data_IF_247408969298
#
_entry.id   IF_247408969298
#
_cell.length_a   1.000
_cell.length_b   1.000
_cell.length_c   1.000
_cell.angle_alpha   90.00
_cell.angle_beta   90.00
_cell.angle_gamma   90.00
#
_symmetry.space_group_name_H-M   'P 1'
#
loop_
_entity.id
_entity.type
_entity.pdbx_description
1 polymer ?
#
# COMPACT_ATOMS: atom_id res chain seq x y z
N UNK A 1 -14.59 30.81 56.36
CA UNK A 1 -14.01 31.19 54.86
C UNK A 1 -11.98 30.46 54.66
N UNK A 2 -12.08 29.80 53.32
CA UNK A 2 -11.04 29.09 53.20
C UNK A 2 -10.27 28.00 53.71
N UNK A 3 -10.24 26.70 52.90
CA UNK A 3 -9.84 26.29 53.38
C UNK A 3 -8.55 25.79 52.47
N UNK A 4 -7.08 24.94 52.91
CA UNK A 4 -6.04 24.30 52.40
C UNK A 4 -5.30 23.49 52.77
N UNK A 5 -4.97 22.23 52.56
CA UNK A 5 -4.01 21.48 52.14
C UNK A 5 -2.53 21.49 53.27
N UNK A 6 -2.05 20.49 53.44
CA UNK A 6 -0.61 19.70 53.35
C UNK A 6 -0.62 18.78 54.32
N UNK A 7 -0.01 17.38 54.43
CA UNK A 7 0.70 17.13 53.83
C UNK A 7 1.34 15.44 54.08
N UNK A 8 1.51 14.48 53.30
CA UNK A 8 2.16 13.39 53.79
C UNK A 8 2.21 12.04 52.59
N UNK A 9 2.75 12.02 52.10
CA UNK A 9 4.14 11.34 51.30
C UNK A 9 3.70 10.01 51.20
N UNK A 10 4.15 9.91 49.68
CA UNK A 10 4.38 8.20 49.39
C UNK A 10 5.34 7.48 50.03
N UNK A 11 5.38 6.00 50.03
CA UNK A 11 6.29 4.96 50.56
C UNK A 11 6.80 4.44 49.05
N UNK A 12 8.61 4.33 49.11
CA UNK A 12 9.12 3.89 48.09
C UNK A 12 8.42 2.37 47.93
N UNK A 13 9.16 1.74 46.35
CA UNK A 13 10.36 2.53 45.77
C UNK A 13 10.95 1.25 45.43
N UNK A 14 10.85 0.59 44.36
CA UNK A 14 11.92 -0.12 43.89
C UNK A 14 11.76 -0.23 42.31
N UNK A 15 12.72 0.00 41.55
CA UNK A 15 13.24 0.02 40.10
C UNK A 15 13.53 -0.89 39.82
N UNK A 16 12.69 -1.73 39.08
CA UNK A 16 13.55 -2.20 37.35
C UNK A 16 12.89 -2.44 36.50
N UNK A 17 13.34 -2.76 35.33
CA UNK A 17 13.02 -1.39 33.91
C UNK A 17 12.51 -2.93 32.83
N UNK A 18 11.68 -2.17 31.63
CA UNK A 18 11.64 -3.16 30.67
C UNK A 18 12.82 -3.00 29.41
N UNK A 19 12.62 -4.59 29.64
CA UNK A 19 13.50 -5.52 28.81
C UNK A 19 13.10 -6.60 28.80
N UNK A 20 12.21 -7.29 27.45
CA UNK A 20 12.63 -7.88 26.04
C UNK A 20 13.26 -9.31 26.35
N UNK A 21 12.23 -9.78 26.16
CA UNK A 21 12.96 -11.29 25.45
C UNK A 21 11.40 -11.49 24.05
N UNK A 22 12.51 -11.58 22.83
CA UNK A 22 11.82 -11.55 22.08
C UNK A 22 11.64 -13.16 22.02
N UNK A 23 10.49 -13.81 20.92
CA UNK A 23 10.25 -14.77 19.93
C UNK A 23 8.77 -14.90 20.01
N UNK A 24 8.19 -14.52 18.70
CA UNK A 24 7.36 -15.52 17.71
C UNK A 24 7.47 -15.00 16.07
N UNK A 25 8.31 -14.85 15.52
CA UNK A 25 8.21 -15.14 13.82
C UNK A 25 6.58 -14.82 13.62
N UNK A 26 6.58 -14.00 12.36
CA UNK A 26 4.97 -13.68 11.69
C UNK A 26 4.94 -14.99 10.87
N UNK A 27 4.22 -15.61 11.76
CA UNK A 27 3.22 -17.08 11.28
C UNK A 27 1.61 -16.33 10.56
N UNK A 28 1.68 -16.53 9.48
CA UNK A 28 0.87 -16.25 8.77
C UNK A 28 1.37 -15.66 7.21
N UNK A 29 1.87 -17.19 6.46
CA UNK A 29 1.66 -17.37 5.47
C UNK A 29 0.51 -17.58 4.43
N UNK A 30 -0.11 -16.55 4.67
CA UNK A 30 -1.09 -15.89 3.35
C UNK A 30 -0.13 -15.17 2.27
N UNK A 31 0.07 -16.25 1.76
CA UNK A 31 0.06 -15.91 0.36
C UNK A 31 -1.27 -15.74 0.04
N UNK A 32 -1.28 -14.78 0.05
CA UNK A 32 -2.34 -13.86 -0.96
C UNK A 32 -1.76 -13.62 -2.23
N UNK A 33 -2.09 -14.73 -2.87
CA UNK A 33 -2.20 -14.51 -4.32
C UNK A 33 -3.49 -13.18 -4.46
N UNK A 34 -2.79 -12.41 -4.98
CA UNK A 34 -3.71 -11.15 -4.88
C UNK A 34 -4.94 -10.67 -5.79
N UNK A 35 -5.91 -11.52 -4.78
CA UNK A 35 -7.12 -11.29 -5.50
C UNK A 35 -7.25 -9.98 -5.34
N UNK A 36 -7.08 -9.62 -6.80
CA UNK A 36 -7.80 -7.70 -7.01
C UNK A 36 -9.18 -7.73 -6.02
N UNK A 37 -9.46 -7.87 -5.33
CA UNK A 37 -10.53 -7.52 -4.82
C UNK A 37 -11.38 -6.45 -5.36
N UNK A 38 -12.66 -6.66 -5.70
CA UNK A 38 -13.40 -5.92 -6.83
C UNK A 38 -13.67 -4.86 -6.30
N UNK A 39 -12.86 -4.22 -4.94
CA UNK A 39 -12.95 -2.79 -4.40
C UNK A 39 -11.24 -2.33 -3.98
N UNK A 40 -9.92 -3.16 -4.64
CA UNK A 40 -9.16 -2.40 -4.68
C UNK A 40 -8.83 -0.97 -5.43
N UNK A 41 -8.22 -0.43 -4.47
CA UNK A 41 -8.40 1.08 -5.34
C UNK A 41 -6.77 1.58 -6.15
N UNK A 42 -7.07 2.36 -7.11
CA UNK A 42 -5.97 2.33 -7.77
C UNK A 42 -4.94 2.74 -7.10
N UNK A 43 -4.52 3.29 -5.90
CA UNK A 43 -3.72 3.69 -4.91
C UNK A 43 -2.98 2.25 -4.79
N UNK A 44 -3.77 1.68 -3.69
CA UNK A 44 -3.55 0.30 -2.89
C UNK A 44 -3.24 -0.67 -4.46
N UNK A 45 -3.34 -0.43 -5.51
CA UNK A 45 -3.01 -1.34 -6.34
C UNK A 45 -1.32 -0.66 -7.08
N UNK A 46 -1.21 0.47 -6.88
CA UNK A 46 -0.04 1.18 -7.54
C UNK A 46 1.10 0.73 -6.34
N UNK A 47 0.78 0.58 -4.60
CA UNK A 47 1.37 0.19 -3.64
C UNK A 47 1.91 -0.93 -3.49
N UNK A 48 1.36 -1.78 -4.11
CA UNK A 48 1.05 -3.16 -4.18
C UNK A 48 2.60 -3.63 -5.46
N UNK A 49 2.22 -2.86 -6.52
CA UNK A 49 3.35 -3.21 -7.66
C UNK A 49 4.70 -2.78 -6.85
N UNK A 50 4.81 -1.75 -6.24
CA UNK A 50 6.33 -0.86 -5.65
C UNK A 50 6.71 -2.22 -4.29
N UNK A 51 5.80 -2.99 -3.28
CA UNK A 51 5.88 -3.46 -2.45
C UNK A 51 6.27 -4.99 -2.82
N UNK A 52 5.63 -5.29 -3.94
CA UNK A 52 6.17 -7.02 -4.08
C UNK A 52 7.14 -6.56 -5.14
N UNK A 53 7.53 -5.66 -6.10
CA UNK A 53 8.16 -5.31 -6.93
C UNK A 53 8.02 -6.42 -8.19
N UNK A 54 6.65 -6.32 -8.31
CA UNK A 54 6.31 -6.86 -9.53
C UNK A 54 6.71 -6.59 -11.04
N UNK A 55 7.04 -7.67 -12.14
CA UNK A 55 7.62 -7.29 -12.59
C UNK A 55 6.92 -6.54 -14.10
N UNK A 56 7.88 -6.05 -15.12
CA UNK A 56 6.78 -5.02 -16.35
C UNK A 56 5.95 -5.76 -16.98
N UNK A 57 5.98 -7.12 -17.38
CA UNK A 57 4.85 -8.35 -17.25
C UNK A 57 4.00 -8.28 -16.64
N UNK A 58 3.85 -8.27 -15.33
CA UNK A 58 2.67 -8.30 -14.71
C UNK A 58 1.72 -6.92 -14.41
N UNK A 59 2.67 -6.01 -14.70
CA UNK A 59 2.16 -4.42 -14.58
C UNK A 59 1.32 -4.56 -15.67
N UNK A 60 1.75 -5.03 -16.67
CA UNK A 60 1.09 -4.50 -17.77
C UNK A 60 0.02 -5.34 -18.42
N UNK A 61 -0.23 -6.60 -17.89
CA UNK A 61 -1.47 -7.34 -17.84
C UNK A 61 -2.63 -7.01 -16.85
N UNK A 62 -1.91 -6.69 -15.57
CA UNK A 62 -2.69 -5.90 -14.55
C UNK A 62 -3.44 -4.40 -15.28
N UNK A 63 -2.63 -2.95 -16.40
CA UNK A 63 -2.89 -2.70 -17.32
C UNK A 63 -3.94 -2.79 -18.15
N UNK A 64 -4.05 -3.91 -18.89
CA UNK A 64 -4.74 -4.61 -19.21
C UNK A 64 -6.42 -4.98 -18.74
N UNK A 65 -6.23 -5.36 -17.44
CA UNK A 65 -6.83 -5.91 -16.59
C UNK A 65 -8.02 -4.58 -16.53
N UNK A 66 -7.41 -3.55 -15.78
CA UNK A 66 -8.26 -2.39 -15.60
C UNK A 66 -8.70 -1.65 -16.74
N UNK A 67 -8.33 -1.75 -18.19
CA UNK A 67 -9.13 -1.19 -19.51
C UNK A 67 -10.17 -2.35 -19.26
N UNK A 68 -10.24 -3.32 -19.42
CA UNK A 68 -11.10 -4.56 -19.60
C UNK A 68 -12.24 -5.02 -18.65
N UNK A 69 -12.21 -4.30 -16.99
CA UNK A 69 -12.87 -4.11 -16.20
C UNK A 69 -13.77 -2.46 -16.12
N UNK A 70 -13.22 -1.84 -17.04
CA UNK A 70 -13.52 -0.52 -16.90
C UNK A 70 -15.16 -0.53 -17.69
N UNK A 71 -15.68 0.54 -17.34
CA UNK A 71 -17.52 0.73 -17.96
C UNK A 71 -17.12 0.65 -19.23
N UNK A 72 -16.30 1.56 -19.75
CA UNK A 72 -15.89 1.92 -21.00
C UNK A 72 -14.47 2.83 -21.49
N UNK A 73 -13.89 2.78 -22.55
CA UNK A 73 -12.71 3.03 -22.51
C UNK A 73 -12.15 4.53 -22.14
N UNK A 74 -12.61 5.34 -21.91
CA UNK A 74 -12.52 6.78 -21.38
C UNK A 74 -12.55 6.49 -19.86
N UNK A 75 -13.09 5.63 -18.98
CA UNK A 75 -12.77 5.02 -17.47
C UNK A 75 -11.49 4.06 -17.72
N UNK A 76 -11.45 3.42 -18.17
CA UNK A 76 -10.28 2.72 -18.41
C UNK A 76 -8.83 3.39 -18.60
N UNK A 77 -8.76 4.65 -19.69
CA UNK A 77 -8.02 5.54 -19.57
C UNK A 77 -7.72 6.49 -18.31
N UNK A 78 -8.53 6.83 -18.15
CA UNK A 78 -8.35 7.48 -16.46
C UNK A 78 -8.19 6.61 -15.19
N UNK A 79 -8.30 5.61 -15.68
CA UNK A 79 -7.73 4.89 -14.04
C UNK A 79 -6.54 4.51 -14.26
N UNK A 80 -5.79 4.09 -15.84
CA UNK A 80 -4.57 4.30 -15.82
C UNK A 80 -3.82 5.47 -15.80
N UNK A 81 -4.16 7.01 -16.15
CA UNK A 81 -3.70 7.98 -15.69
C UNK A 81 -3.01 8.01 -14.18
N UNK A 82 -4.59 7.59 -13.48
CA UNK A 82 -4.07 7.81 -12.26
C UNK A 82 -3.31 7.01 -12.02
N UNK A 83 -3.03 5.52 -11.98
CA UNK A 83 -2.10 4.74 -11.97
C UNK A 83 -0.78 5.25 -12.29
N UNK A 84 -0.78 5.79 -13.40
CA UNK A 84 0.51 6.18 -13.72
C UNK A 84 1.41 7.51 -12.71
N UNK A 85 0.12 8.51 -12.09
CA UNK A 85 0.70 9.03 -11.02
C UNK A 85 0.28 9.01 -9.82
N UNK A 86 -0.13 7.71 -9.43
CA UNK A 86 0.49 7.00 -8.38
C UNK A 86 1.94 6.00 -8.19
N UNK A 87 2.17 5.66 -9.04
CA UNK A 87 3.27 5.19 -9.35
C UNK A 87 4.94 6.16 -9.13
N UNK A 88 4.39 7.43 -9.95
CA UNK A 88 5.50 8.43 -9.89
C UNK A 88 5.30 8.88 -8.34
N UNK A 89 4.23 9.02 -7.52
CA UNK A 89 4.31 9.33 -5.84
C UNK A 89 5.20 8.66 -5.67
N UNK A 90 5.09 7.34 -5.58
CA UNK A 90 5.52 5.88 -5.35
C UNK A 90 7.50 6.23 -5.95
N UNK A 91 7.64 6.62 -6.06
CA UNK A 91 8.39 6.67 -7.28
C UNK A 91 9.34 5.62 -7.47
N UNK A 92 8.10 4.84 -8.39
CA UNK A 92 8.51 3.53 -8.88
C UNK A 92 9.34 3.87 -10.34
N UNK A 93 10.06 2.84 -10.66
CA UNK A 93 10.74 2.80 -12.35
C UNK A 93 10.37 3.08 -13.10
N UNK A 94 10.72 4.16 -13.78
CA UNK A 94 10.22 4.52 -15.37
C UNK A 94 9.99 3.59 -16.39
N UNK A 95 10.60 2.12 -16.20
CA UNK A 95 9.99 0.94 -16.63
C UNK A 95 9.07 0.48 -16.23
N UNK A 96 8.86 0.35 -14.75
CA UNK A 96 7.53 -0.33 -14.29
C UNK A 96 6.31 0.95 -14.77
N UNK A 97 6.48 2.40 -15.15
CA UNK A 97 5.47 3.73 -15.41
C UNK A 97 5.44 2.86 -17.05
N UNK A 98 6.46 2.84 -17.71
CA UNK A 98 6.23 2.93 -19.29
C UNK A 98 5.49 1.39 -19.36
N UNK A 99 5.59 0.26 -18.77
CA UNK A 99 4.69 -0.82 -18.82
C UNK A 99 3.43 -0.32 -18.70
N UNK A 100 2.82 0.10 -18.22
CA UNK A 100 1.12 0.53 -17.89
C UNK A 100 0.73 1.10 -19.25
N UNK A 101 1.91 1.70 -20.15
CA UNK A 101 1.29 1.99 -21.50
C UNK A 101 0.95 1.03 -22.13
N UNK A 102 -0.51 0.70 -22.98
CA UNK A 102 -0.75 -0.56 -23.49
C UNK A 102 -0.06 0.01 -25.44
N UNK A 103 0.95 -0.59 -26.02
CA UNK A 103 1.34 -0.58 -27.05
C UNK A 103 0.63 -0.53 -28.31
N UNK A 104 -0.78 -1.26 -28.22
CA UNK A 104 -1.90 -1.62 -29.06
C UNK A 104 -2.86 -0.36 -29.18
N UNK A 105 -3.13 0.40 -27.93
CA UNK A 105 -4.06 1.69 -27.57
C UNK A 105 -3.19 2.76 -28.75
N UNK A 106 -2.11 2.67 -29.58
CA UNK A 106 -1.39 3.92 -30.27
C UNK A 106 -1.83 3.68 -31.25
N UNK A 107 -2.86 2.60 -32.14
CA UNK A 107 -3.11 1.93 -33.62
C UNK A 107 -4.43 2.48 -33.27
N UNK A 108 -5.42 3.76 -33.62
CA UNK A 108 -6.36 4.11 -33.20
C UNK A 108 -6.68 5.35 -34.11
#
# INVERSE_FOLDING_TARGET
MVPFQKSGRPKGGDAMPPGETSDSLPEGGAVNVCQVSQEETIEELAQRIVRENLSEMEVRDMAKALIKTASNATSGLSRLSQLRKELRNLNASEKIISATFDPKTTRL
#
